data_IF_447900967048
#
_entry.id   IF_447900967048
#
_cell.length_a   1.000
_cell.length_b   1.000
_cell.length_c   1.000
_cell.angle_alpha   90.00
_cell.angle_beta   90.00
_cell.angle_gamma   90.00
#
_symmetry.space_group_name_H-M   'P 1'
#
loop_
_entity.id
_entity.type
_entity.pdbx_description
1 polymer ?
#
# COMPACT_ATOMS: atom_id res chain seq x y z
N UNK A 1 -5.59 4.67 11.59
CA UNK A 1 -7.36 5.22 11.86
C UNK A 1 -7.88 5.24 9.81
N UNK A 2 -8.34 4.72 10.14
CA UNK A 2 -8.84 4.41 8.98
C UNK A 2 -10.15 5.18 8.64
N UNK A 3 -10.91 5.38 9.58
CA UNK A 3 -11.67 6.08 9.08
C UNK A 3 -11.99 7.47 9.45
N UNK A 4 -11.00 8.30 9.95
CA UNK A 4 -10.37 9.28 9.88
C UNK A 4 -10.12 9.66 8.46
N UNK A 5 -9.15 8.37 7.79
CA UNK A 5 -8.38 8.74 6.21
C UNK A 5 -9.80 8.66 5.20
N UNK A 6 -10.53 7.69 5.12
CA UNK A 6 -12.13 7.62 4.23
C UNK A 6 -12.67 9.26 4.54
N UNK A 7 -13.11 9.60 6.06
CA UNK A 7 -13.51 11.20 6.18
C UNK A 7 -13.17 12.16 5.62
N UNK A 8 -11.71 12.03 5.41
CA UNK A 8 -10.69 13.33 4.92
C UNK A 8 -10.73 13.00 3.37
N UNK A 9 -10.92 11.48 2.97
CA UNK A 9 -11.15 11.62 1.43
C UNK A 9 -12.49 12.30 0.62
N UNK A 10 -13.52 11.76 1.50
CA UNK A 10 -15.26 12.00 1.13
C UNK A 10 -15.64 13.48 1.31
N UNK A 11 -14.67 14.43 2.74
CA UNK A 11 -15.28 15.34 2.64
C UNK A 11 -14.25 16.60 2.10
N UNK A 12 -13.35 16.27 2.10
CA UNK A 12 -12.51 17.50 1.74
C UNK A 12 -11.18 17.19 0.88
N UNK A 13 -10.71 16.38 0.53
CA UNK A 13 -9.72 16.32 -0.54
C UNK A 13 -9.59 15.55 -1.73
N UNK A 14 -10.66 14.97 -1.95
CA UNK A 14 -11.33 13.26 -2.63
C UNK A 14 -10.19 12.19 -2.58
N UNK A 15 -10.30 11.14 -3.33
CA UNK A 15 -9.65 9.75 -3.20
C UNK A 15 -8.45 9.46 -3.84
N UNK A 16 -8.24 10.63 -4.63
CA UNK A 16 -7.22 10.57 -5.69
C UNK A 16 -6.01 11.38 -5.01
N UNK A 17 -6.59 12.21 -4.41
CA UNK A 17 -5.54 13.40 -3.84
C UNK A 17 -4.81 12.57 -2.11
N UNK A 18 -5.79 11.84 -1.44
CA UNK A 18 -6.11 11.41 -0.57
C UNK A 18 -4.58 10.03 -0.52
N UNK A 19 -5.09 9.61 -1.45
CA UNK A 19 -3.64 8.50 -1.84
C UNK A 19 -2.63 9.11 -1.72
N UNK A 20 -2.37 10.32 -2.72
CA UNK A 20 -1.29 10.42 -2.76
C UNK A 20 -0.39 10.94 -1.60
N UNK A 21 -1.31 11.67 -0.64
CA UNK A 21 -0.66 12.30 0.52
C UNK A 21 -0.36 10.80 1.57
N UNK A 22 -1.09 10.12 1.23
CA UNK A 22 -0.98 8.48 2.10
C UNK A 22 0.41 8.26 1.65
N UNK A 23 0.52 8.06 0.47
CA UNK A 23 1.98 7.44 0.14
C UNK A 23 3.39 8.13 0.62
N UNK A 24 2.86 9.90 0.53
CA UNK A 24 4.05 10.47 0.77
C UNK A 24 4.22 10.61 2.50
N UNK A 25 3.57 10.33 2.97
CA UNK A 25 3.45 9.70 4.51
C UNK A 25 4.12 8.45 4.67
N UNK A 26 3.86 7.69 3.50
CA UNK A 26 3.93 6.37 4.14
C UNK A 26 5.94 6.18 3.18
N UNK A 27 6.30 7.11 2.61
CA UNK A 27 7.59 6.90 2.21
C UNK A 27 8.56 7.52 3.60
N UNK A 28 7.57 8.64 4.06
CA UNK A 28 8.74 9.65 5.05
C UNK A 28 9.07 8.48 6.21
N UNK A 29 7.97 7.48 6.63
CA UNK A 29 7.60 6.70 7.30
C UNK A 29 9.04 5.50 7.27
N UNK A 30 9.17 5.06 6.33
CA UNK A 30 10.05 4.33 6.09
C UNK A 30 11.36 4.65 5.74
N UNK A 31 11.23 6.23 5.50
CA UNK A 31 12.72 6.49 5.63
C UNK A 31 12.91 6.63 7.20
N UNK A 32 12.26 7.09 8.36
CA UNK A 32 12.37 7.54 9.26
C UNK A 32 13.28 6.03 9.95
N UNK A 33 12.40 4.55 9.63
CA UNK A 33 12.52 3.37 10.29
C UNK A 33 13.70 2.88 9.62
N UNK A 34 14.46 3.72 8.29
CA UNK A 34 15.33 3.14 7.72
C UNK A 34 16.38 3.55 8.47
N UNK A 35 16.18 5.14 9.23
CA UNK A 35 17.44 5.60 10.06
C UNK A 35 17.42 5.32 11.27
N UNK A 36 16.54 5.21 11.41
CA UNK A 36 15.86 4.25 13.19
C UNK A 36 17.10 2.64 13.36
N UNK A 37 17.75 2.11 12.11
CA UNK A 37 18.24 0.80 12.12
C UNK A 37 19.54 1.02 11.79
N UNK A 38 19.92 2.34 11.45
CA UNK A 38 21.34 2.76 11.03
C UNK A 38 21.99 2.59 12.13
N UNK A 39 23.53 1.54 12.51
CA UNK A 39 24.16 0.78 13.84
C UNK A 39 24.79 2.57 14.47
N UNK A 40 24.85 3.62 13.87
CA UNK A 40 25.31 4.91 14.77
C UNK A 40 23.89 5.34 15.19
N UNK A 41 23.16 5.29 14.84
CA UNK A 41 21.55 5.09 16.01
C UNK A 41 21.27 4.56 16.91
N UNK A 42 21.83 3.10 16.92
CA UNK A 42 21.21 1.70 17.16
C UNK A 42 22.23 2.11 18.78
N UNK A 43 23.29 2.55 18.75
CA UNK A 43 24.54 2.85 19.75
C UNK A 43 23.77 3.64 21.23
N UNK A 44 22.73 4.45 20.82
CA UNK A 44 21.89 5.82 21.66
C UNK A 44 20.65 4.41 22.16
N UNK A 45 20.42 3.73 22.69
CA UNK A 45 19.03 2.93 22.23
C UNK A 45 17.88 3.59 22.95
N UNK A 46 17.78 4.79 23.98
CA UNK A 46 16.89 5.74 23.80
C UNK A 46 16.10 6.43 22.90
N UNK A 47 16.62 7.00 22.29
CA UNK A 47 17.27 7.95 20.78
C UNK A 47 16.42 6.61 19.45
N UNK A 48 17.35 5.21 19.56
CA UNK A 48 16.43 4.63 18.58
C UNK A 48 15.37 3.89 18.62
N UNK A 49 14.66 3.62 20.25
CA UNK A 49 13.25 3.81 20.48
C UNK A 49 12.53 4.52 20.01
N UNK A 50 13.34 5.84 20.53
CA UNK A 50 12.19 6.81 19.89
C UNK A 50 12.04 6.93 18.50
N UNK A 51 12.63 7.01 18.04
CA UNK A 51 12.57 7.23 16.37
C UNK A 51 12.34 5.97 15.85
N UNK A 52 12.05 5.10 16.38
CA UNK A 52 11.47 3.65 15.89
C UNK A 52 10.04 3.99 16.69
N UNK A 53 9.26 4.64 17.09
CA UNK A 53 8.36 4.50 17.85
C UNK A 53 7.28 5.54 16.71
N UNK A 54 7.80 7.06 16.49
CA UNK A 54 7.65 8.11 15.49
C UNK A 54 7.49 7.29 14.17
N UNK A 55 8.42 6.70 13.65
CA UNK A 55 8.47 5.60 12.63
C UNK A 55 7.13 5.05 12.33
N UNK A 56 7.08 4.44 13.13
CA UNK A 56 5.86 3.60 13.12
C UNK A 56 4.83 3.77 13.33
N UNK A 57 4.40 4.72 14.46
CA UNK A 57 2.77 5.70 14.60
C UNK A 57 2.49 6.55 13.13
N UNK A 58 3.61 7.56 12.29
CA UNK A 58 3.90 7.67 11.12
C UNK A 58 3.05 6.85 10.08
N UNK A 59 3.39 5.56 9.80
CA UNK A 59 3.40 4.37 9.15
C UNK A 59 1.97 3.88 9.30
N UNK A 60 1.69 3.70 10.71
CA UNK A 60 -0.15 3.10 10.58
C UNK A 60 -0.70 4.38 10.59
N UNK A 61 -0.57 5.59 10.71
CA UNK A 61 -1.34 6.79 9.48
C UNK A 61 -1.49 6.25 8.26
N UNK A 62 -0.14 7.14 7.23
CA UNK A 62 -0.07 6.51 6.24
C UNK A 62 -0.68 5.46 5.66
N UNK A 63 -0.54 4.10 6.22
CA UNK A 63 -1.37 2.84 5.86
C UNK A 63 -2.93 2.80 5.94
N UNK A 64 -3.32 3.32 7.30
CA UNK A 64 -4.38 3.41 7.53
C UNK A 64 -5.07 4.38 6.26
N UNK A 65 -4.57 5.63 6.00
CA UNK A 65 -5.21 6.54 4.60
C UNK A 65 -5.58 5.58 3.69
N UNK A 66 -4.61 4.60 3.60
CA UNK A 66 -4.07 4.17 1.87
C UNK A 66 -4.75 3.44 1.87
N UNK A 67 -5.37 2.38 2.65
CA UNK A 67 -6.27 1.35 2.86
C UNK A 67 -7.90 1.89 2.67
N UNK A 68 -8.13 2.77 3.57
CA UNK A 68 -9.52 3.28 3.26
C UNK A 68 -9.66 3.52 2.11
N UNK A 69 -8.93 4.25 1.04
CA UNK A 69 -9.25 5.34 -0.07
C UNK A 69 -9.14 4.08 -1.54
N UNK A 70 -8.73 3.35 -1.30
CA UNK A 70 -8.14 2.19 -2.83
C UNK A 70 -8.95 1.73 -3.71
N UNK A 71 -9.78 1.11 -2.77
CA UNK A 71 -10.94 0.15 -2.92
C UNK A 71 -12.08 1.04 -3.56
N UNK A 72 -12.71 2.16 -3.32
CA UNK A 72 -13.22 2.53 -3.76
C UNK A 72 -13.01 3.46 -4.87
N UNK A 73 -11.84 3.75 -4.96
CA UNK A 73 -11.26 4.55 -6.37
C UNK A 73 -11.35 3.26 -7.43
N UNK A 74 -10.58 2.47 -7.43
CA UNK A 74 -11.10 0.61 -8.16
C UNK A 74 -11.93 0.87 -8.91
N UNK A 75 -13.20 0.51 -7.34
CA UNK A 75 -14.22 0.85 -8.28
C UNK A 75 -15.10 1.98 -9.01
N UNK A 76 -14.68 2.85 -8.88
CA UNK A 76 -15.15 4.52 -9.36
C UNK A 76 -14.68 4.22 -11.36
N UNK A 77 -13.41 3.37 -10.85
CA UNK A 77 -12.50 3.54 -12.65
C UNK A 77 -13.61 2.78 -13.29
N UNK A 78 -14.64 1.83 -12.90
CA UNK A 78 -15.41 1.34 -14.14
C UNK A 78 -16.47 2.89 -14.45
N UNK A 79 -16.50 2.88 -15.75
CA UNK A 79 -17.29 4.22 -16.26
C UNK A 79 -18.51 3.03 -16.79
N UNK A 80 -18.83 1.86 -16.63
CA UNK A 80 -20.11 1.58 -16.98
C UNK A 80 -21.22 1.54 -16.02
N UNK A 81 -22.48 2.66 -15.94
CA UNK A 81 -23.02 2.60 -14.76
C UNK A 81 -23.95 1.50 -15.05
N UNK A 82 -24.76 1.29 -16.57
CA UNK A 82 -25.86 0.69 -16.76
C UNK A 82 -25.43 -0.50 -17.60
N UNK A 83 -26.39 -1.67 -17.73
CA UNK A 83 -26.35 -3.20 -18.21
C UNK A 83 -26.82 -2.22 -19.66
N UNK A 84 -25.51 -2.91 -20.23
CA UNK A 84 -25.58 -2.96 -22.21
C UNK A 84 -25.49 -4.29 -22.70
N UNK A 85 -26.76 -4.10 -23.81
CA UNK A 85 -26.51 -5.52 -24.52
C UNK A 85 -25.33 -5.20 -25.90
N UNK A 86 -24.12 -5.38 -25.66
CA UNK A 86 -23.17 -5.35 -26.66
C UNK A 86 -23.19 -6.66 -27.46
N UNK A 87 -22.88 -6.59 -28.83
CA UNK A 87 -22.94 -7.78 -29.87
C UNK A 87 -21.17 -8.07 -30.12
N UNK A 88 -21.09 -8.91 -29.77
CA UNK A 88 -19.53 -9.41 -30.09
C UNK A 88 -19.66 -9.51 -31.57
N UNK A 89 -18.27 -9.43 -32.10
CA UNK A 89 -18.18 -9.60 -33.70
C UNK A 89 -18.25 -11.12 -34.22
N UNK A 90 -18.47 -11.85 -33.14
CA UNK A 90 -18.87 -13.23 -33.74
C UNK A 90 -20.57 -13.31 -33.43
N UNK A 91 -21.17 -12.25 -33.72
CA UNK A 91 -22.68 -12.24 -33.39
C UNK A 91 -23.35 -12.06 -31.85
N UNK A 92 -22.56 -12.72 -31.18
CA UNK A 92 -23.31 -12.91 -29.89
C UNK A 92 -24.19 -11.83 -29.09
N UNK A 93 -24.84 -11.77 -28.81
CA UNK A 93 -25.25 -10.78 -27.83
C UNK A 93 -24.92 -11.22 -26.38
N UNK A 94 -24.08 -10.28 -26.36
CA UNK A 94 -23.84 -10.29 -24.22
C UNK A 94 -24.36 -9.27 -23.46
N UNK A 95 -24.72 -9.63 -22.37
CA UNK A 95 -24.91 -8.65 -21.45
C UNK A 95 -24.08 -8.52 -20.76
N UNK A 96 -23.58 -7.00 -20.85
CA UNK A 96 -22.36 -6.58 -19.86
C UNK A 96 -22.92 -6.03 -18.52
N UNK A 97 -23.22 -6.39 -17.25
CA UNK A 97 -23.66 -6.19 -16.48
C UNK A 97 -22.08 -5.63 -15.29
N UNK A 98 -21.90 -4.10 -15.12
CA UNK A 98 -21.23 -3.57 -14.70
C UNK A 98 -20.03 -4.46 -12.76
N UNK A 99 -21.47 -4.82 -12.53
CA UNK A 99 -21.05 -5.36 -10.89
C UNK A 99 -20.52 -6.83 -11.31
N UNK A 100 -20.19 -7.26 -12.80
CA UNK A 100 -19.88 -8.65 -12.77
C UNK A 100 -17.86 -7.81 -13.21
N UNK A 101 -18.04 -6.72 -13.67
CA UNK A 101 -16.76 -6.26 -14.36
C UNK A 101 -16.17 -5.51 -13.33
N UNK A 102 -16.84 -4.88 -12.44
CA UNK A 102 -16.27 -4.68 -10.93
C UNK A 102 -15.13 -5.90 -10.70
N UNK A 103 -16.26 -7.10 -10.16
CA UNK A 103 -16.31 -7.98 -9.74
C UNK A 103 -14.57 -8.67 -10.44
N UNK A 104 -14.66 -8.87 -11.65
CA UNK A 104 -13.39 -8.66 -12.19
C UNK A 104 -12.22 -8.53 -12.10
N UNK A 105 -12.51 -7.04 -11.78
CA UNK A 105 -11.22 -6.05 -11.51
C UNK A 105 -10.72 -6.06 -10.27
N UNK A 106 -11.65 -6.58 -9.26
CA UNK A 106 -11.12 -6.60 -8.08
C UNK A 106 -11.02 -8.29 -7.35
N UNK A 107 -11.08 -9.18 -8.55
CA UNK A 107 -10.23 -10.63 -8.80
C UNK A 107 -9.31 -10.32 -8.80
N UNK A 108 -8.78 -9.63 -9.88
CA UNK A 108 -6.90 -9.63 -10.24
C UNK A 108 -6.20 -8.51 -9.38
N UNK A 109 -7.26 -7.66 -8.56
CA UNK A 109 -6.55 -6.68 -7.68
C UNK A 109 -5.97 -7.49 -6.60
N UNK A 110 -6.86 -8.75 -6.08
CA UNK A 110 -6.66 -9.62 -4.84
C UNK A 110 -5.55 -10.57 -5.25
N UNK A 111 -5.54 -10.84 -6.62
CA UNK A 111 -4.69 -11.81 -7.38
C UNK A 111 -3.11 -11.08 -6.81
N UNK A 112 -3.18 -10.07 -7.39
CA UNK A 112 -1.99 -9.50 -7.31
C UNK A 112 -1.17 -9.04 -5.78
N UNK A 113 -2.10 -8.29 -5.29
CA UNK A 113 -2.07 -8.29 -3.76
C UNK A 113 -1.46 -9.53 -2.94
N UNK A 114 -2.12 -10.70 -3.36
CA UNK A 114 -1.39 -12.47 -2.85
C UNK A 114 0.20 -12.70 -3.14
N UNK A 115 0.29 -12.17 -4.99
CA UNK A 115 1.61 -12.91 -5.05
C UNK A 115 2.79 -11.42 -4.42
N UNK A 116 1.85 -10.14 -4.55
CA UNK A 116 2.99 -9.36 -4.02
C UNK A 116 3.56 -9.46 -2.32
N UNK A 117 2.20 -10.24 -1.72
CA UNK A 117 2.72 -10.57 -0.23
C UNK A 117 3.63 -11.89 0.23
N UNK A 118 3.34 -12.85 -0.70
CA UNK A 118 3.79 -13.81 -0.73
C UNK A 118 5.92 -13.49 -1.49
N UNK A 119 6.18 -12.54 -2.33
CA UNK A 119 7.38 -12.28 -2.89
C UNK A 119 7.86 -11.39 -1.72
N UNK A 120 6.99 -10.39 -0.89
CA UNK A 120 7.74 -9.35 0.16
C UNK A 120 8.21 -10.07 0.56
N UNK A 121 7.19 -10.78 1.30
CA UNK A 121 8.09 -11.46 2.76
C UNK A 121 9.03 -12.60 2.81
N UNK A 122 8.98 -13.04 0.97
CA UNK A 122 9.95 -13.69 1.05
C UNK A 122 11.37 -13.10 1.03
N UNK A 123 11.53 -11.73 0.24
CA UNK A 123 12.65 -11.25 -0.04
C UNK A 123 12.65 -10.43 1.00
N UNK A 124 11.90 -9.45 1.61
CA UNK A 124 12.24 -9.16 3.24
C UNK A 124 13.26 -9.82 3.98
N UNK A 125 12.51 -11.04 4.38
CA UNK A 125 13.17 -12.42 5.40
C UNK A 125 14.48 -12.79 5.01
N UNK A 126 14.87 -12.66 3.52
CA UNK A 126 16.21 -13.38 3.23
C UNK A 126 17.15 -11.73 2.86
N UNK A 127 16.52 -10.62 2.52
CA UNK A 127 17.77 -9.39 2.36
C UNK A 127 18.11 -9.12 4.31
N UNK A 128 16.66 -9.53 4.89
CA UNK A 128 17.11 -9.09 6.73
C UNK A 128 18.15 -9.97 7.44
N UNK A 129 18.31 -10.94 6.84
CA UNK A 129 19.38 -12.38 7.48
C UNK A 129 20.29 -11.96 6.49
N UNK A 130 20.53 -11.52 5.20
CA UNK A 130 22.00 -11.97 4.34
C UNK A 130 22.85 -10.59 4.26
N UNK A 131 22.14 -9.72 3.98
CA UNK A 131 22.51 -8.25 4.36
C UNK A 131 22.49 -7.04 4.87
N UNK A 132 21.26 -7.10 5.87
CA UNK A 132 21.29 -6.63 7.42
C UNK A 132 19.85 -5.63 6.98
N UNK A 133 19.97 -4.90 8.37
CA UNK A 133 18.67 -4.37 8.13
C UNK A 133 18.53 -2.82 7.04
N UNK A 134 19.95 -2.29 7.16
CA UNK A 134 20.22 -0.72 6.27
C UNK A 134 21.34 -1.57 5.26
N UNK A 135 21.23 -2.78 5.00
CA UNK A 135 22.45 -3.23 3.78
C UNK A 135 24.07 -2.57 4.33
N UNK A 136 24.31 -2.16 5.90
CA UNK A 136 25.37 -2.28 6.06
C UNK A 136 26.04 -3.09 6.99
N UNK A 137 25.99 -4.18 7.19
CA UNK A 137 26.40 -5.33 8.15
C UNK A 137 27.45 -6.74 8.03
N UNK A 138 28.22 -6.15 6.26
CA UNK A 138 29.28 -6.76 5.76
C UNK A 138 30.95 -6.69 6.75
N UNK A 139 31.15 -5.77 7.44
CA UNK A 139 32.46 -5.69 7.91
C UNK A 139 32.64 -4.82 8.99
N UNK A 140 31.93 -5.54 10.06
CA UNK A 140 32.51 -5.34 11.18
C UNK A 140 32.64 -6.82 12.21
N UNK A 141 32.38 -7.85 11.66
CA UNK A 141 33.17 -9.04 12.21
C UNK A 141 34.08 -9.56 10.89
N UNK A 142 35.45 -9.23 11.43
CA UNK A 142 36.49 -9.74 11.03
C UNK A 142 37.87 -9.30 12.10
#
# INVERSE_FOLDING_TARGET
MPLVGGYVADAHLGRYKTIHVAIVIGIVAHIILVAASAPDVIIHKTSATAAFIIGLLTLCVGTGFFKANISPLLAEQNTDLRMRVETLATGERVIVDPAVTNSRIFLWFYFCVNIGSLTGQISMVYVEKFVGFCGFERYTVQ
#
